data_IF_653492554167
#
_entry.id   IF_653492554167
#
_cell.length_a   1.000
_cell.length_b   1.000
_cell.length_c   1.000
_cell.angle_alpha   90.00
_cell.angle_beta   90.00
_cell.angle_gamma   90.00
#
_symmetry.space_group_name_H-M   'P 1'
#
loop_
_entity.id
_entity.type
_entity.pdbx_description
1 polymer ?
#
# COMPACT_ATOMS: atom_id res chain seq x y z
N UNK A 1 -13.21 5.31 9.40
CA UNK A 1 -12.90 5.94 7.97
C UNK A 1 -12.82 5.08 7.06
N UNK A 2 -13.37 5.20 6.19
CA UNK A 2 -13.22 4.22 4.85
C UNK A 2 -11.58 3.73 4.55
N UNK A 3 -10.68 4.89 4.04
CA UNK A 3 -9.42 4.17 3.77
C UNK A 3 -8.95 3.53 5.03
N UNK A 4 -9.01 4.39 6.23
CA UNK A 4 -7.73 3.46 7.44
C UNK A 4 -8.76 1.86 8.06
N UNK A 5 -10.13 1.98 7.54
CA UNK A 5 -10.41 0.77 7.57
C UNK A 5 -10.29 -0.49 6.42
N UNK A 6 -10.06 0.25 5.46
CA UNK A 6 -9.63 -0.35 4.39
C UNK A 6 -7.56 -0.99 4.11
N UNK A 7 -6.52 -0.29 4.89
CA UNK A 7 -5.36 -0.34 5.01
C UNK A 7 -5.57 -1.34 6.56
N UNK A 8 -6.66 -1.49 7.34
CA UNK A 8 -6.62 -2.09 8.56
C UNK A 8 -6.90 -3.51 8.21
N UNK A 9 -8.00 -3.98 6.91
CA UNK A 9 -8.11 -5.24 6.60
C UNK A 9 -7.10 -5.79 5.58
N UNK A 10 -6.67 -4.77 4.57
CA UNK A 10 -5.82 -5.36 3.66
C UNK A 10 -4.51 -5.82 5.02
N UNK A 11 -3.86 -5.44 6.00
CA UNK A 11 -2.82 -5.80 6.40
C UNK A 11 -3.82 -7.09 7.41
N UNK A 12 -4.67 -7.12 7.42
CA UNK A 12 -5.29 -8.37 8.57
C UNK A 12 -5.51 -9.50 7.69
N UNK A 13 -5.75 -9.01 6.35
CA UNK A 13 -6.25 -10.38 5.22
C UNK A 13 -4.68 -10.82 4.81
N UNK A 14 -3.59 -9.74 4.70
CA UNK A 14 -2.33 -10.55 4.64
C UNK A 14 -1.39 -11.48 5.93
N UNK A 15 -1.71 -10.92 7.15
CA UNK A 15 -1.53 -11.38 8.16
C UNK A 15 -2.09 -12.61 8.27
N UNK A 16 -3.47 -13.48 8.06
CA UNK A 16 -4.21 -13.96 8.30
C UNK A 16 -3.40 -15.19 6.85
N UNK A 17 -3.48 -14.74 5.91
CA UNK A 17 -2.61 -15.54 4.54
C UNK A 17 -0.87 -15.70 4.91
N UNK A 18 -0.31 -15.34 5.62
CA UNK A 18 0.91 -15.30 5.99
C UNK A 18 0.78 -16.57 6.96
N UNK A 19 -0.45 -16.86 8.07
CA UNK A 19 -0.50 -17.57 8.46
C UNK A 19 -0.68 -18.98 8.39
N UNK A 20 -1.59 -18.58 7.04
CA UNK A 20 -1.75 -19.83 6.03
C UNK A 20 -0.87 -20.25 5.61
N UNK A 21 0.43 -19.76 4.97
CA UNK A 21 1.66 -20.09 4.51
C UNK A 21 2.54 -20.89 5.54
N UNK A 22 2.79 -20.38 6.78
CA UNK A 22 3.37 -21.10 7.65
C UNK A 22 3.20 -22.34 8.23
N UNK A 23 1.56 -22.38 8.13
CA UNK A 23 0.89 -24.18 8.40
C UNK A 23 1.49 -24.93 7.80
N UNK A 24 0.79 -24.26 6.33
CA UNK A 24 1.55 -25.31 4.89
C UNK A 24 2.76 -25.18 4.94
N UNK A 25 3.69 -24.39 5.37
CA UNK A 25 5.34 -24.58 5.20
C UNK A 25 5.77 -25.77 6.60
N UNK A 26 4.42 -26.08 7.57
CA UNK A 26 5.03 -26.80 8.67
C UNK A 26 4.92 -28.11 8.24
N UNK A 27 3.37 -28.13 8.03
CA UNK A 27 3.08 -29.44 7.04
C UNK A 27 4.38 -30.50 6.39
N UNK A 28 4.05 -29.44 5.20
CA UNK A 28 5.30 -29.87 4.42
C UNK A 28 6.97 -30.43 5.07
N UNK A 29 7.09 -29.96 5.97
CA UNK A 29 8.42 -29.95 6.78
C UNK A 29 8.20 -31.09 7.46
N UNK A 30 6.66 -31.77 8.25
CA UNK A 30 6.83 -32.91 8.79
C UNK A 30 6.21 -33.82 8.17
N UNK A 31 5.89 -33.67 7.25
CA UNK A 31 5.47 -34.60 6.09
C UNK A 31 4.08 -35.00 6.12
N UNK A 32 3.28 -34.38 7.08
CA UNK A 32 1.78 -34.94 7.40
C UNK A 32 0.89 -34.88 6.06
N UNK A 33 1.03 -35.96 5.45
CA UNK A 33 0.47 -35.89 4.05
C UNK A 33 -1.71 -35.73 3.49
N UNK A 34 -1.90 -35.93 5.39
CA UNK A 34 -3.25 -35.79 5.18
C UNK A 34 -4.13 -34.50 4.89
N UNK A 35 -2.75 -33.60 5.67
CA UNK A 35 -2.84 -31.90 5.33
C UNK A 35 -2.77 -31.53 4.04
N UNK A 36 -1.73 -32.38 3.30
CA UNK A 36 -1.87 -31.93 1.47
C UNK A 36 -2.63 -32.82 0.58
N UNK A 37 -3.21 -33.48 1.37
CA UNK A 37 -4.14 -34.09 0.10
C UNK A 37 -5.22 -33.12 -0.03
N UNK A 38 -5.46 -33.49 -2.09
CA UNK A 38 -5.84 -32.66 -2.90
C UNK A 38 -5.22 -31.21 -2.51
N UNK A 39 -4.60 -30.82 -2.35
CA UNK A 39 -3.78 -29.65 -2.78
C UNK A 39 -2.65 -29.91 -3.91
N UNK A 40 -2.13 -28.46 -4.33
CA UNK A 40 -1.21 -28.12 -5.18
C UNK A 40 0.28 -29.16 -4.32
N UNK A 41 0.22 -29.00 -3.08
CA UNK A 41 1.37 -29.52 -2.47
C UNK A 41 1.62 -31.07 -2.53
N UNK A 42 0.72 -31.63 -2.89
CA UNK A 42 0.84 -33.15 -2.48
C UNK A 42 1.81 -34.07 -3.41
N UNK A 43 2.34 -33.16 -4.54
CA UNK A 43 2.98 -33.75 -5.87
C UNK A 43 4.80 -33.68 -5.51
N UNK A 44 5.09 -33.22 -4.84
CA UNK A 44 6.70 -33.14 -4.68
C UNK A 44 7.06 -31.83 -3.44
N UNK A 45 7.28 -32.48 -2.39
CA UNK A 45 7.66 -31.74 -1.21
C UNK A 45 8.94 -30.47 -1.15
N UNK A 46 9.62 -30.98 -1.80
CA UNK A 46 10.91 -29.42 -2.05
C UNK A 46 10.66 -28.39 -2.75
N UNK A 47 9.58 -29.03 -4.23
CA UNK A 47 8.86 -27.74 -4.94
C UNK A 47 7.87 -26.98 -4.02
N UNK A 48 7.06 -27.89 -2.98
CA UNK A 48 5.98 -27.37 -2.31
C UNK A 48 6.62 -26.06 -1.01
N UNK A 49 7.88 -26.54 -0.62
CA UNK A 49 8.28 -25.73 0.24
C UNK A 49 9.00 -24.25 -0.49
N UNK A 50 9.38 -24.63 -1.76
CA UNK A 50 10.54 -23.41 -2.56
C UNK A 50 8.76 -22.91 -3.06
N UNK A 51 7.78 -23.02 -3.41
CA UNK A 51 6.77 -22.54 -3.81
C UNK A 51 5.91 -21.71 -2.65
N UNK A 52 6.38 -22.11 -1.50
CA UNK A 52 5.27 -21.51 -0.45
C UNK A 52 6.26 -20.22 0.03
N UNK A 53 7.54 -20.63 0.34
CA UNK A 53 8.26 -19.12 0.63
C UNK A 53 8.14 -18.25 -0.89
N UNK A 54 8.50 -18.58 -1.81
CA UNK A 54 8.09 -17.52 -2.91
C UNK A 54 7.06 -16.94 -2.49
N UNK A 55 5.77 -17.83 -2.94
CA UNK A 55 4.07 -17.11 -3.14
C UNK A 55 4.00 -16.31 -1.37
N UNK A 56 4.51 -16.67 -0.79
CA UNK A 56 4.64 -16.06 0.63
C UNK A 56 5.89 -14.56 0.29
N UNK A 57 6.59 -14.21 -0.08
CA UNK A 57 7.55 -12.71 -0.77
C UNK A 57 6.48 -12.19 -1.45
N UNK A 58 6.08 -13.41 -2.52
CA UNK A 58 5.00 -12.47 -4.24
C UNK A 58 3.88 -11.43 -2.71
N UNK A 59 3.10 -12.60 -1.82
CA UNK A 59 2.67 -11.75 -1.30
C UNK A 59 2.41 -10.65 -0.85
N UNK A 60 3.91 -10.37 0.06
CA UNK A 60 4.31 -9.60 0.75
C UNK A 60 4.12 -8.34 -0.42
N UNK A 61 5.08 -8.50 -1.18
CA UNK A 61 5.36 -7.69 -2.26
C UNK A 61 3.61 -6.98 -2.80
N UNK A 62 2.31 -7.73 -3.24
CA UNK A 62 1.49 -7.16 -3.43
C UNK A 62 0.63 -6.37 -2.46
N UNK A 63 1.03 -7.07 -1.05
CA UNK A 63 -0.06 -6.39 0.28
C UNK A 63 0.81 -4.77 0.14
N UNK A 64 1.73 -4.44 -0.22
CA UNK A 64 2.27 -2.78 0.24
C UNK A 64 1.70 -2.46 -1.36
N UNK A 65 2.20 -3.00 -2.55
CA UNK A 65 1.25 -2.38 -3.37
C UNK A 65 -0.19 -1.98 -3.95
N UNK A 66 -0.76 -2.82 -2.68
CA UNK A 66 -2.61 -2.98 -2.46
C UNK A 66 -2.69 -1.73 -1.75
N UNK A 67 -1.95 -1.72 -0.34
CA UNK A 67 -2.05 -0.46 0.92
C UNK A 67 -1.45 0.52 0.36
N UNK A 68 -0.38 0.68 -0.80
CA UNK A 68 -0.02 1.93 -1.68
C UNK A 68 -1.13 2.44 -2.49
N UNK A 69 -2.12 1.57 -3.01
CA UNK A 69 -2.61 2.67 -3.92
C UNK A 69 -4.25 3.07 -3.39
N UNK A 70 -4.36 2.51 -2.03
CA UNK A 70 -5.09 2.85 -1.38
C UNK A 70 -5.15 4.40 -0.39
N UNK A 71 -3.81 4.33 -0.03
CA UNK A 71 -3.19 5.65 0.33
C UNK A 71 -2.77 6.66 -0.27
N UNK A 72 -2.39 6.31 -1.52
CA UNK A 72 -3.01 7.47 -2.82
C UNK A 72 -4.20 7.87 -2.88
N UNK A 73 -5.20 7.29 -3.18
CA UNK A 73 -6.37 7.36 -3.39
C UNK A 73 -6.65 8.15 -1.71
N UNK A 74 -6.95 7.73 -0.97
CA UNK A 74 -6.85 8.95 0.55
C UNK A 74 -6.91 10.24 0.12
N UNK A 75 -5.55 10.46 0.21
CA UNK A 75 -4.38 11.71 -0.24
C UNK A 75 -5.43 12.51 -1.42
N UNK A 76 -5.73 11.87 -2.50
CA UNK A 76 -6.35 12.89 -3.53
C UNK A 76 -7.89 12.70 -3.24
N UNK A 77 -8.78 12.06 -2.58
CA UNK A 77 -10.22 12.42 -2.21
C UNK A 77 -9.85 13.49 -1.44
N UNK A 78 -8.68 13.46 0.06
CA UNK A 78 -8.64 14.39 0.89
C UNK A 78 -8.67 16.19 0.31
N UNK A 79 -7.51 16.07 -0.43
CA UNK A 79 -7.12 17.42 -1.07
C UNK A 79 -8.60 17.68 -2.16
N UNK A 80 -8.91 17.26 -2.90
CA UNK A 80 -10.52 17.36 -3.42
C UNK A 80 -11.77 17.95 -2.48
N UNK A 81 -12.06 17.35 -1.19
CA UNK A 81 -12.90 17.42 -0.59
C UNK A 81 -12.24 18.91 0.27
N UNK A 82 -10.77 18.98 0.41
CA UNK A 82 -10.66 20.45 0.79
C UNK A 82 -10.40 21.41 0.08
N UNK A 83 -10.60 21.13 -1.22
CA UNK A 83 -10.84 22.46 -2.44
C UNK A 83 -12.12 22.37 -2.01
N UNK A 84 -13.22 21.36 -2.51
CA UNK A 84 -14.57 21.79 -2.78
C UNK A 84 -15.50 22.57 -1.02
N UNK A 85 -14.94 22.32 0.31
CA UNK A 85 -15.38 23.16 1.27
C UNK A 85 -14.39 25.00 0.87
N UNK A 86 -13.24 24.94 0.52
CA UNK A 86 -12.52 25.99 0.28
C UNK A 86 -13.67 27.18 -0.85
N UNK A 87 -13.98 26.42 -2.09
CA UNK A 87 -15.28 26.73 -2.68
C UNK A 87 -16.38 27.48 -2.46
N UNK A 88 -17.12 26.79 -1.21
CA UNK A 88 -17.98 27.23 -0.46
C UNK A 88 -18.35 27.92 0.51
N UNK A 89 -17.24 27.97 1.37
CA UNK A 89 -16.23 28.96 2.59
C UNK A 89 -16.41 30.45 1.86
N UNK A 90 -16.02 30.84 0.27
CA UNK A 90 -15.52 32.20 -0.34
C UNK A 90 -16.51 31.78 -1.90
N UNK A 91 -17.50 32.13 -2.11
CA UNK A 91 -17.97 31.36 -3.02
C UNK A 91 -17.76 32.51 -4.60
N UNK A 92 -16.83 32.80 -4.53
CA UNK A 92 -16.21 33.34 -6.03
C UNK A 92 -15.74 32.72 -6.96
N UNK A 93 -15.97 33.46 -8.45
CA UNK A 93 -15.81 32.81 -9.51
C UNK A 93 -14.30 32.22 -9.35
N UNK A 94 -13.11 32.97 -9.13
CA UNK A 94 -11.90 32.75 -8.68
C UNK A 94 -11.87 30.76 -8.13
N UNK A 95 -12.39 30.98 -7.10
CA UNK A 95 -12.31 29.64 -6.13
C UNK A 95 -13.13 28.68 -6.30
N UNK A 96 -14.12 28.90 -7.24
CA UNK A 96 -15.10 27.84 -7.95
C UNK A 96 -14.24 27.03 -9.18
N UNK A 97 -13.70 27.81 -9.88
CA UNK A 97 -12.75 27.48 -11.12
C UNK A 97 -11.53 27.18 -10.46
N UNK A 98 -11.10 27.35 -8.85
CA UNK A 98 -10.02 26.53 -8.64
C UNK A 98 -10.31 25.21 -8.38
N UNK A 99 -10.75 25.17 -7.48
CA UNK A 99 -11.56 24.12 -6.95
C UNK A 99 -12.10 22.67 -7.86
N UNK A 100 -12.54 22.76 -8.89
CA UNK A 100 -12.99 22.10 -10.46
C UNK A 100 -11.74 22.08 -11.10
N UNK A 101 -10.78 22.64 -11.08
CA UNK A 101 -9.68 22.59 -11.66
C UNK A 101 -8.34 21.63 -10.94
N UNK A 102 -8.49 21.66 -9.66
CA UNK A 102 -8.10 20.72 -8.50
C UNK A 102 -8.63 19.84 -8.57
N UNK A 103 -10.09 19.25 -8.76
CA UNK A 103 -10.55 18.24 -8.89
C UNK A 103 -10.21 17.48 -10.23
N UNK A 104 -9.87 18.36 -11.32
CA UNK A 104 -9.88 17.65 -12.23
C UNK A 104 -8.29 16.87 -12.99
N UNK A 105 -7.36 17.86 -11.74
CA UNK A 105 -6.10 17.99 -12.47
C UNK A 105 -5.28 17.30 -11.75
N UNK A 106 -5.81 17.16 -10.24
CA UNK A 106 -5.11 16.42 -9.28
C UNK A 106 -4.92 14.61 -9.74
N UNK A 107 -5.91 13.63 -9.87
CA UNK A 107 -5.40 12.77 -10.60
C UNK A 107 -4.26 12.47 -11.43
N UNK A 108 -3.89 13.49 -12.30
CA UNK A 108 -2.44 13.32 -12.97
C UNK A 108 -1.58 14.10 -12.06
N UNK A 109 -1.29 14.45 -10.92
CA UNK A 109 -0.57 15.08 -10.24
C UNK A 109 0.49 14.03 -10.13
N UNK A 110 2.04 14.00 -9.80
CA UNK A 110 3.23 13.36 -9.53
C UNK A 110 2.80 13.41 -7.94
N UNK A 111 2.26 11.72 -7.61
CA UNK A 111 2.51 11.56 -6.17
C UNK A 111 3.26 12.62 -6.10
N UNK A 112 4.28 12.81 -5.41
CA UNK A 112 5.86 13.66 -4.97
C UNK A 112 4.81 15.27 -4.83
N UNK A 113 4.88 15.76 -5.98
CA UNK A 113 4.29 16.95 -5.55
C UNK A 113 2.67 17.24 -4.65
N UNK A 114 2.09 16.16 -4.54
CA UNK A 114 0.70 15.84 -4.29
C UNK A 114 1.34 15.80 -2.46
N UNK A 115 2.39 15.10 -1.95
CA UNK A 115 3.12 15.06 -0.51
C UNK A 115 4.14 16.28 -0.45
N UNK A 116 4.02 16.93 -1.65
CA UNK A 116 4.56 18.44 -1.28
C UNK A 116 3.61 19.48 -0.44
N UNK A 117 2.44 19.46 -0.61
CA UNK A 117 1.14 19.55 -0.34
C UNK A 117 1.42 19.77 1.25
N UNK A 118 1.69 18.91 1.84
CA UNK A 118 1.89 18.36 3.16
C UNK A 118 3.28 18.48 4.28
N UNK A 119 3.67 18.93 3.24
CA UNK A 119 5.21 18.72 3.52
C UNK A 119 5.60 19.70 5.22
N UNK A 120 4.83 20.71 5.44
CA UNK A 120 5.17 21.43 6.77
C UNK A 120 4.44 21.04 7.49
N UNK A 121 3.65 19.80 7.78
CA UNK A 121 2.79 19.08 8.47
C UNK A 121 2.98 17.46 8.93
N UNK A 122 3.63 17.13 7.80
CA UNK A 122 3.66 15.61 7.60
C UNK A 122 5.52 15.36 8.42
N UNK A 123 5.64 14.48 9.66
CA UNK A 123 6.90 14.51 10.10
C UNK A 123 8.17 13.79 8.32
N UNK A 124 9.12 14.76 8.68
CA UNK A 124 10.32 14.62 6.98
C UNK A 124 10.80 12.78 6.93
N UNK A 125 10.61 12.59 8.11
CA UNK A 125 11.23 10.84 8.06
C UNK A 125 10.15 9.94 7.48
N UNK A 126 8.78 10.19 8.18
CA UNK A 126 7.43 9.59 7.40
C UNK A 126 7.57 10.16 6.05
N UNK A 127 7.76 10.78 5.47
CA UNK A 127 7.97 11.75 3.75
C UNK A 127 8.73 10.65 2.96
N UNK A 128 10.05 10.85 3.99
CA UNK A 128 11.09 9.91 3.22
C UNK A 128 10.64 8.38 2.76
N UNK A 129 10.26 7.54 4.12
CA UNK A 129 9.43 6.50 3.89
C UNK A 129 8.78 6.19 3.30
N UNK A 130 7.28 6.97 2.58
CA UNK A 130 6.73 7.09 1.91
C UNK A 130 7.34 7.07 0.01
N UNK A 131 8.10 8.05 -0.04
CA UNK A 131 9.05 8.03 -1.02
C UNK A 131 9.66 6.74 -1.39
N UNK A 132 10.43 6.30 -0.64
CA UNK A 132 11.07 4.39 -0.76
C UNK A 132 10.04 3.71 -0.89
N UNK A 133 9.06 3.46 0.15
CA UNK A 133 7.73 2.88 -0.59
C UNK A 133 7.23 2.79 -1.77
N UNK A 134 7.00 3.98 -2.46
CA UNK A 134 6.83 4.72 -3.56
C UNK A 134 7.55 3.90 -4.53
N UNK A 135 9.02 3.75 -4.81
CA UNK A 135 9.89 3.44 -5.23
C UNK A 135 10.00 1.50 -5.56
N UNK A 136 9.83 1.35 -4.26
CA UNK A 136 9.62 -0.40 -3.88
C UNK A 136 8.36 -0.99 -4.77
N UNK A 137 7.29 -0.12 -4.30
CA UNK A 137 5.69 -0.27 -5.09
C UNK A 137 5.95 -0.13 -7.08
N UNK A 138 6.68 0.82 -7.24
CA UNK A 138 6.70 1.10 -9.01
C UNK A 138 7.77 -0.29 -9.44
N UNK A 139 8.74 -0.82 -8.23
CA UNK A 139 9.70 -1.80 -9.01
C UNK A 139 8.89 -3.20 -9.34
N UNK A 140 7.54 -3.32 -7.79
CA UNK A 140 6.94 -4.95 -7.49
C UNK A 140 5.98 -4.77 -9.08
N UNK A 141 5.68 -3.60 -9.65
CA UNK A 141 4.51 -3.53 -10.80
C UNK A 141 5.61 -3.72 -11.69
N UNK A 142 6.29 -3.36 -11.98
CA UNK A 142 7.33 -3.59 -13.52
C UNK A 142 8.21 -4.23 -13.53
N UNK A 143 8.75 -5.02 -12.39
CA UNK A 143 9.42 -6.11 -11.78
C UNK A 143 10.74 -6.11 -12.96
N UNK A 144 11.32 -4.61 -13.22
CA UNK A 144 12.23 -4.95 -14.61
C UNK A 144 13.50 -5.00 -13.91
N UNK A 145 14.36 -6.35 -14.46
CA UNK A 145 15.84 -7.35 -14.10
C UNK A 145 16.62 -6.22 -14.06
N UNK A 146 16.37 -4.74 -15.55
CA UNK A 146 17.41 -4.18 -15.86
C UNK A 146 17.96 -3.09 -14.37
N UNK A 147 16.96 -2.99 -13.65
CA UNK A 147 16.96 -1.50 -12.75
C UNK A 147 17.41 -2.62 -11.20
N UNK A 148 18.52 -2.27 -10.23
CA UNK A 148 18.50 -3.18 -8.96
C UNK A 148 17.06 -2.82 -8.15
N UNK A 149 16.76 -3.84 -7.60
CA UNK A 149 15.57 -3.92 -6.71
C UNK A 149 15.80 -2.73 -5.67
N UNK A 150 15.40 -1.51 -5.37
CA UNK A 150 15.38 -0.90 -4.18
C UNK A 150 15.28 -1.53 -2.50
N UNK A 151 15.49 -0.53 -1.78
CA UNK A 151 15.30 -1.64 0.22
C UNK A 151 13.82 -2.00 -0.24
N UNK A 152 13.72 -3.18 0.21
CA UNK A 152 12.24 -4.22 0.47
C UNK A 152 11.77 -2.85 1.40
N UNK A 153 10.65 -2.91 1.35
CA UNK A 153 10.09 -3.06 2.39
C UNK A 153 8.33 -3.73 2.69
N UNK A 154 8.56 -4.34 4.37
CA UNK A 154 7.40 -5.29 4.64
C UNK A 154 6.04 -4.36 4.60
N UNK A 155 5.05 -5.55 4.82
CA UNK A 155 3.62 -5.21 4.97
C UNK A 155 3.08 -3.88 6.36
N UNK A 156 3.75 -4.45 7.15
CA UNK A 156 4.07 -4.12 8.50
C UNK A 156 4.68 -2.56 8.57
N UNK A 157 5.39 -2.51 7.89
CA UNK A 157 6.38 -0.99 8.30
C UNK A 157 5.86 -0.03 7.13
N UNK A 158 4.96 -0.58 5.94
CA UNK A 158 4.35 0.16 4.94
C UNK A 158 2.43 1.10 5.69
N UNK A 159 1.83 -0.46 5.75
CA UNK A 159 1.13 -0.34 6.95
C UNK A 159 0.93 1.43 7.92
N UNK A 160 2.10 1.29 9.06
CA UNK A 160 2.39 2.00 9.74
C UNK A 160 2.69 3.21 9.05
N UNK A 161 3.77 3.44 8.30
CA UNK A 161 3.61 4.96 7.49
C UNK A 161 2.54 5.69 6.95
N UNK A 162 1.50 4.48 6.49
CA UNK A 162 0.72 5.40 5.37
C UNK A 162 -0.28 5.68 6.75
N UNK A 163 -0.56 5.07 7.81
CA UNK A 163 -1.85 4.79 8.53
C UNK A 163 -1.09 6.14 9.30
N UNK A 164 0.40 6.61 9.73
CA UNK A 164 0.48 7.89 10.68
C UNK A 164 0.38 9.08 9.56
N UNK A 165 0.37 9.02 8.17
CA UNK A 165 0.47 10.10 7.51
C UNK A 165 -0.98 10.39 7.04
N UNK A 166 -1.67 9.57 6.96
CA UNK A 166 -3.37 9.98 7.23
C UNK A 166 -3.60 10.41 8.41
N UNK A 167 -3.39 10.08 9.43
CA UNK A 167 -3.42 11.05 10.43
C UNK A 167 -2.98 12.45 10.88
N UNK A 168 -2.07 12.25 10.38
CA UNK A 168 -1.52 13.26 11.31
C UNK A 168 -2.00 14.40 9.44
N UNK A 169 -2.57 13.95 7.89
CA UNK A 169 -3.17 15.05 7.04
C UNK A 169 -4.61 15.31 7.81
N UNK A 170 -5.20 14.16 8.09
CA UNK A 170 -6.59 14.47 8.74
C UNK A 170 -7.05 15.18 10.26
N UNK A 171 -5.36 15.49 10.98
CA UNK A 171 -5.27 16.79 11.94
C UNK A 171 -5.64 18.19 11.41
N UNK A 172 -5.73 18.56 10.31
CA UNK A 172 -5.43 19.54 9.08
C UNK A 172 -6.79 20.01 8.68
#
# INVERSE_FOLDING_TARGET
MPSLKALESLIAQYELANDCFKIAARATKSKVSQLLKDTTFETNMRTAQKNIQKTRADSADLAVAAMWAYFERDLIEYVQRKGEKLAHLKPQPFTTNFSQKVATEIEYWRFAELLDLFSGHIDANLLGHAKQIKQFRDWVVHRNPNKPAPSKTDPSTAYRVFKDIITQVKGL
#
